data_IF_409147990001
#
_entry.id   IF_409147990001
#
_cell.length_a   1.000
_cell.length_b   1.000
_cell.length_c   1.000
_cell.angle_alpha   90.00
_cell.angle_beta   90.00
_cell.angle_gamma   90.00
#
_symmetry.space_group_name_H-M   'P 1'
#
loop_
_entity.id
_entity.type
_entity.pdbx_description
1 polymer ?
#
# COMPACT_ATOMS: atom_id res chain seq x y z
N UNK A 1 5.33 11.70 -16.37
CA UNK A 1 5.86 10.90 -17.74
C UNK A 1 6.44 9.60 -16.96
N UNK A 2 6.05 8.54 -17.16
CA UNK A 2 6.14 7.38 -16.86
C UNK A 2 7.57 7.02 -18.20
N UNK A 3 8.70 7.34 -18.07
CA UNK A 3 9.22 7.53 -19.44
C UNK A 3 10.27 5.91 -19.76
N UNK A 4 9.35 4.76 -19.35
CA UNK A 4 9.83 4.10 -19.94
C UNK A 4 8.63 2.37 -19.80
N UNK A 5 8.99 1.25 -20.43
CA UNK A 5 7.72 0.38 -20.60
C UNK A 5 7.90 -0.62 -18.97
N UNK A 6 9.30 -1.08 -18.68
CA UNK A 6 10.00 -1.74 -17.88
C UNK A 6 9.36 -0.05 -16.51
N UNK A 7 9.51 0.87 -16.33
CA UNK A 7 9.45 2.09 -15.12
C UNK A 7 7.79 1.68 -15.24
N UNK A 8 6.83 1.47 -16.26
CA UNK A 8 5.27 1.30 -15.79
C UNK A 8 5.06 -0.28 -15.74
N UNK A 9 5.66 -1.02 -15.83
CA UNK A 9 5.53 -2.44 -14.97
C UNK A 9 5.57 -2.66 -13.76
N UNK A 10 6.70 -1.85 -13.32
CA UNK A 10 7.59 -1.68 -11.86
C UNK A 10 6.89 -0.96 -11.29
N UNK A 11 6.30 0.09 -11.43
CA UNK A 11 5.39 1.26 -10.88
C UNK A 11 3.66 0.29 -10.71
N UNK A 12 3.24 -0.35 -11.40
CA UNK A 12 2.03 -1.21 -11.04
C UNK A 12 2.28 -2.43 -10.25
N UNK A 13 3.60 -2.62 -10.32
CA UNK A 13 3.69 -3.83 -9.29
C UNK A 13 3.72 -3.01 -8.00
N UNK A 14 4.56 -2.12 -7.52
CA UNK A 14 4.50 -1.16 -6.91
C UNK A 14 3.16 -0.73 -6.05
N UNK A 15 2.02 -0.14 -7.07
CA UNK A 15 1.11 -0.25 -6.67
C UNK A 15 0.45 -1.65 -6.08
N UNK A 16 0.61 -2.14 -6.76
CA UNK A 16 -0.43 -3.82 -6.27
C UNK A 16 0.15 -4.21 -4.96
N UNK A 17 1.69 -4.00 -4.76
CA UNK A 17 2.43 -4.34 -3.23
C UNK A 17 1.75 -3.47 -2.24
N UNK A 18 1.58 -1.87 -2.34
CA UNK A 18 0.87 -0.78 -1.49
C UNK A 18 -0.18 -1.60 -1.03
N UNK A 19 -1.37 -2.00 -2.17
CA UNK A 19 -2.81 -2.45 -1.77
C UNK A 19 -2.13 -3.94 -1.10
N UNK A 20 -1.81 -4.59 -1.07
CA UNK A 20 -1.21 -5.91 -0.52
C UNK A 20 -0.86 -6.00 0.99
N UNK A 21 0.07 -4.82 1.02
CA UNK A 21 0.75 -4.52 2.23
C UNK A 21 -0.23 -3.36 3.03
N UNK A 22 -1.21 -2.71 2.47
CA UNK A 22 -2.04 -1.92 3.29
C UNK A 22 -2.60 -2.63 4.50
N UNK A 23 -3.35 -3.24 3.51
CA UNK A 23 -4.23 -4.39 4.94
C UNK A 23 -3.33 -5.17 6.49
N UNK A 24 -2.36 -5.80 5.91
CA UNK A 24 -0.88 -6.47 6.79
C UNK A 24 -0.11 -5.51 7.82
N UNK A 25 -0.16 -4.02 7.21
CA UNK A 25 0.72 -3.26 8.07
C UNK A 25 -0.86 -2.50 9.07
N UNK A 26 -2.22 -2.60 8.25
CA UNK A 26 -3.29 -2.18 9.07
C UNK A 26 -3.44 -2.67 10.22
N UNK A 27 -3.32 -4.37 10.36
CA UNK A 27 -3.32 -5.21 11.75
C UNK A 27 -2.34 -5.36 12.29
N UNK A 28 -1.01 -4.66 11.50
CA UNK A 28 0.39 -4.44 12.35
C UNK A 28 0.53 -3.47 13.59
N UNK A 29 -0.42 -2.53 12.85
CA UNK A 29 -0.61 -1.20 13.38
C UNK A 29 -1.40 -1.28 14.66
N UNK A 30 -2.59 -2.21 14.48
CA UNK A 30 -3.52 -2.44 15.74
C UNK A 30 -3.11 -3.09 16.89
N UNK A 31 -2.20 -4.15 16.23
CA UNK A 31 -1.41 -5.02 17.59
C UNK A 31 -0.70 -4.18 18.00
N UNK A 32 0.18 -2.82 17.62
CA UNK A 32 1.17 -2.45 18.81
C UNK A 32 0.51 -1.41 19.32
N UNK A 33 -0.60 -0.55 18.75
CA UNK A 33 -1.73 0.53 19.33
C UNK A 33 -2.34 -0.43 20.88
N UNK A 34 -3.02 -1.85 20.10
CA UNK A 34 -3.29 -2.46 21.48
C UNK A 34 -2.54 -2.76 22.62
N UNK A 35 -0.93 -3.42 22.33
CA UNK A 35 0.34 -3.49 22.78
C UNK A 35 0.55 -1.57 24.04
N UNK A 36 0.80 -1.26 23.01
CA UNK A 36 0.64 0.37 23.75
C UNK A 36 -0.75 0.78 24.96
N UNK A 37 -1.79 0.45 24.49
CA UNK A 37 -2.92 0.84 25.96
C UNK A 37 -2.77 -0.11 27.08
N UNK A 38 -2.23 -1.78 26.96
CA UNK A 38 -1.73 -2.70 27.75
C UNK A 38 -0.26 -2.11 29.01
N UNK A 39 0.32 -1.32 27.89
CA UNK A 39 1.23 -0.98 28.57
C UNK A 39 0.71 0.35 29.45
N UNK A 40 -0.04 1.08 29.33
CA UNK A 40 -0.59 2.16 30.23
C UNK A 40 -1.35 1.58 30.88
N UNK A 41 -2.12 0.69 31.08
CA UNK A 41 -2.69 -0.21 32.11
C UNK A 41 -2.31 -0.44 33.17
N UNK A 42 -0.93 -1.11 32.67
CA UNK A 42 0.02 -1.79 33.84
C UNK A 42 0.45 -0.50 34.76
N UNK A 43 0.99 0.72 34.08
CA UNK A 43 1.87 1.44 34.54
C UNK A 43 0.99 2.24 35.81
N UNK A 44 -0.79 2.20 35.45
CA UNK A 44 -1.09 2.59 36.34
C UNK A 44 -1.47 1.87 37.49
N UNK A 45 -1.34 0.68 37.40
CA UNK A 45 -1.25 -0.03 38.52
C UNK A 45 0.21 -0.78 39.16
N UNK A 46 0.85 -0.43 38.68
CA UNK A 46 2.65 -0.17 38.70
C UNK A 46 3.11 0.81 39.80
N UNK A 47 2.53 1.61 40.55
CA UNK A 47 3.00 2.47 41.45
C UNK A 47 3.25 2.60 42.43
N UNK A 48 3.80 1.46 43.20
CA UNK A 48 4.31 0.49 44.27
C UNK A 48 5.92 -0.16 44.24
N UNK A 49 6.30 -0.18 42.77
CA UNK A 49 7.49 -0.99 42.82
C UNK A 49 8.71 -0.57 41.62
N UNK A 50 9.55 0.27 42.45
CA UNK A 50 10.81 1.45 41.84
C UNK A 50 11.84 0.21 41.27
N UNK A 51 11.81 -1.56 41.14
CA UNK A 51 12.51 -1.71 40.10
C UNK A 51 12.59 -2.15 38.95
N UNK A 52 10.97 -2.41 38.57
CA UNK A 52 11.02 -2.84 37.22
C UNK A 52 10.49 -1.56 35.90
N UNK A 53 10.43 -0.16 36.24
CA UNK A 53 10.46 0.78 35.48
C UNK A 53 11.01 0.81 34.32
N UNK A 54 12.48 0.90 34.69
CA UNK A 54 13.86 1.26 33.09
C UNK A 54 13.44 0.06 32.21
N UNK A 55 12.84 -1.19 32.67
CA UNK A 55 12.45 -2.49 31.60
C UNK A 55 11.22 -1.86 30.99
N UNK A 56 10.09 -1.12 31.97
CA UNK A 56 9.09 -1.24 30.88
C UNK A 56 9.05 0.14 30.28
N UNK A 57 9.79 1.07 30.24
CA UNK A 57 10.33 2.15 29.71
C UNK A 57 10.83 1.64 28.36
N UNK A 58 11.76 1.25 28.25
CA UNK A 58 12.74 0.98 27.33
C UNK A 58 11.61 -0.07 25.62
N UNK A 59 10.94 -1.01 26.58
CA UNK A 59 9.61 -1.31 25.50
C UNK A 59 8.70 -0.91 25.49
N UNK A 60 8.17 0.57 26.27
CA UNK A 60 7.31 1.10 25.55
C UNK A 60 7.66 2.28 24.47
N UNK A 61 9.13 2.61 25.08
CA UNK A 61 9.66 3.76 23.52
C UNK A 61 9.75 2.54 22.26
N UNK A 62 10.43 1.10 22.81
CA UNK A 62 10.48 0.54 21.54
C UNK A 62 8.90 0.22 20.52
N UNK A 63 7.82 -0.42 21.67
CA UNK A 63 6.72 0.17 20.62
C UNK A 63 5.90 1.18 19.50
N UNK A 64 6.47 2.30 20.47
CA UNK A 64 5.97 3.20 20.02
C UNK A 64 6.84 3.81 18.81
N UNK A 65 8.44 3.41 18.45
CA UNK A 65 9.42 3.18 17.61
C UNK A 65 8.72 2.37 16.33
N UNK A 66 7.97 1.45 16.55
CA UNK A 66 7.24 0.26 16.04
C UNK A 66 5.79 0.83 15.00
N UNK A 67 5.10 1.71 15.70
CA UNK A 67 4.16 2.36 15.47
C UNK A 67 4.17 2.99 14.53
N UNK A 68 5.67 4.11 14.60
CA UNK A 68 5.76 5.33 13.91
C UNK A 68 6.39 4.77 12.54
N UNK A 69 6.68 4.00 12.43
CA UNK A 69 7.46 2.75 11.14
C UNK A 69 6.73 2.16 10.32
N UNK A 70 5.36 1.88 11.15
CA UNK A 70 4.24 1.46 10.44
C UNK A 70 3.47 2.92 9.79
N UNK A 71 2.90 3.32 10.67
CA UNK A 71 2.39 4.17 10.25
C UNK A 71 3.34 5.13 8.83
N UNK A 72 4.14 5.25 9.12
CA UNK A 72 5.24 6.01 7.93
C UNK A 72 5.29 5.19 7.00
N UNK A 73 4.74 3.69 6.87
CA UNK A 73 4.90 2.59 5.46
C UNK A 73 3.47 2.54 5.15
N UNK A 74 2.41 2.98 6.46
CA UNK A 74 1.35 3.12 5.78
C UNK A 74 0.76 4.17 4.81
N UNK A 75 1.94 5.23 5.53
CA UNK A 75 1.43 6.50 4.82
C UNK A 75 1.90 6.89 3.25
N UNK A 76 3.47 5.86 3.12
CA UNK A 76 3.87 5.76 1.61
C UNK A 76 2.81 5.00 0.68
N UNK A 77 2.32 3.81 1.34
CA UNK A 77 1.34 3.23 0.19
C UNK A 77 0.19 3.75 -0.13
N UNK A 78 0.04 4.67 0.87
CA UNK A 78 -1.91 5.18 0.49
C UNK A 78 -0.98 6.10 -0.10
N UNK A 79 -0.32 7.37 -0.21
CA UNK A 79 0.36 7.92 -1.32
C UNK A 79 0.35 7.50 -2.72
N UNK A 80 1.09 6.23 -2.76
CA UNK A 80 0.89 5.92 -3.93
C UNK A 80 -0.17 5.19 -4.47
N UNK A 81 -1.16 4.54 -3.55
CA UNK A 81 -2.53 4.29 -4.05
C UNK A 81 -3.26 5.93 -4.39
N UNK A 82 -3.11 7.14 -4.17
CA UNK A 82 -3.56 8.07 -3.87
C UNK A 82 -3.47 8.77 -5.47
N UNK A 83 -2.26 8.74 -5.71
CA UNK A 83 -1.24 9.01 -6.99
C UNK A 83 -1.63 8.11 -7.84
N UNK A 84 -2.04 6.90 -7.97
CA UNK A 84 -2.61 5.71 -9.21
C UNK A 84 -4.13 6.44 -9.07
N UNK A 85 -4.76 6.84 -7.96
CA UNK A 85 -6.36 7.19 -8.65
C UNK A 85 -6.51 8.28 -9.25
N UNK A 86 -5.41 9.14 -8.31
CA UNK A 86 -5.41 10.82 -9.51
C UNK A 86 -4.91 10.23 -11.14
N UNK A 87 -3.95 9.91 -11.50
CA UNK A 87 -3.75 9.49 -12.61
C UNK A 87 -4.59 8.69 -13.08
N UNK A 88 -5.12 7.70 -13.20
CA UNK A 88 -5.97 6.94 -13.28
C UNK A 88 -7.50 8.10 -13.45
N UNK A 89 -7.76 8.67 -12.87
CA UNK A 89 -8.56 9.47 -12.98
C UNK A 89 -8.69 10.44 -14.19
N UNK A 90 -7.70 10.88 -14.73
CA UNK A 90 -6.85 11.47 -15.88
C UNK A 90 -7.53 10.69 -17.45
N UNK A 91 -7.40 9.68 -16.74
CA UNK A 91 -7.21 8.68 -18.03
C UNK A 91 -8.43 8.70 -19.17
N UNK A 92 -8.78 8.08 -20.56
CA UNK A 92 -9.95 7.58 -21.24
C UNK A 92 -10.52 6.49 -20.43
N UNK A 93 -11.98 6.34 -20.36
CA UNK A 93 -12.73 5.22 -19.30
C UNK A 93 -11.68 4.16 -19.89
N UNK A 94 -11.70 3.97 -21.91
CA UNK A 94 -11.12 2.90 -21.87
C UNK A 94 -9.20 2.45 -21.30
N UNK A 95 -8.92 3.60 -21.12
CA UNK A 95 -7.33 3.73 -20.59
C UNK A 95 -7.51 2.95 -19.31
N UNK A 96 -8.26 3.56 -18.69
CA UNK A 96 -8.71 3.51 -16.86
C UNK A 96 -8.95 2.30 -16.62
N UNK A 97 -9.91 1.71 -17.12
CA UNK A 97 -10.41 0.78 -17.04
C UNK A 97 -9.16 -0.70 -17.51
N UNK A 98 -8.48 -0.49 -18.08
CA UNK A 98 -7.61 -1.54 -18.85
C UNK A 98 -6.52 -1.47 -17.54
N UNK A 99 -5.68 -0.01 -17.69
CA UNK A 99 -5.19 0.00 -16.06
C UNK A 99 -5.86 -0.87 -14.50
N UNK A 100 -6.97 -0.31 -14.29
CA UNK A 100 -7.44 -1.17 -13.43
C UNK A 100 -7.28 -2.74 -13.28
N UNK A 101 -7.45 -3.27 -14.20
CA UNK A 101 -7.52 -4.61 -14.82
C UNK A 101 -5.93 -4.69 -14.56
N UNK A 102 -5.38 -4.30 -14.69
CA UNK A 102 -3.62 -4.31 -14.42
C UNK A 102 -2.98 -4.23 -13.37
N UNK A 103 -3.84 -3.54 -12.14
CA UNK A 103 -3.45 -3.92 -11.05
C UNK A 103 -4.18 -4.68 -10.17
N UNK A 104 -5.92 -4.28 -10.13
CA UNK A 104 -6.34 -5.41 -9.12
C UNK A 104 -6.51 -6.90 -9.50
N UNK A 105 -6.08 -6.74 -10.84
CA UNK A 105 -5.94 -8.84 -11.52
C UNK A 105 -4.76 -8.90 -11.70
N UNK A 106 -4.86 -10.60 -11.39
CA UNK A 106 -3.35 -11.12 -11.74
C UNK A 106 -3.22 -12.06 -12.70
N UNK A 107 -4.51 -11.77 -13.49
CA UNK A 107 -4.48 -12.23 -15.18
C UNK A 107 -3.70 -11.31 -16.30
N UNK A 108 -3.32 -12.46 -17.16
CA UNK A 108 -2.17 -12.16 -18.40
C UNK A 108 -2.90 -11.21 -19.39
N UNK A 109 -2.32 -10.37 -19.83
CA UNK A 109 -2.68 -9.39 -20.64
C UNK A 109 -3.60 -10.01 -21.45
N UNK A 110 -3.52 -11.35 -22.06
CA UNK A 110 -3.93 -11.89 -23.04
C UNK A 110 -5.68 -12.06 -22.68
N UNK A 111 -6.10 -12.67 -21.86
CA UNK A 111 -7.10 -12.74 -20.48
C UNK A 111 -7.64 -11.00 -20.25
N UNK A 112 -6.94 -10.52 -20.01
CA UNK A 112 -7.34 -8.75 -20.11
C UNK A 112 -8.19 -8.73 -21.30
N UNK A 113 -7.28 -8.52 -22.64
CA UNK A 113 -8.10 -8.54 -23.47
C UNK A 113 -9.04 -8.83 -24.12
N UNK A 114 -8.97 -10.28 -23.48
CA UNK A 114 -10.46 -11.32 -23.75
C UNK A 114 -11.43 -10.43 -23.01
N UNK A 115 -11.42 -10.39 -21.52
CA UNK A 115 -12.49 -10.24 -20.66
C UNK A 115 -13.02 -8.28 -21.15
N UNK A 116 -12.25 -8.02 -21.96
CA UNK A 116 -12.81 -6.33 -22.35
C UNK A 116 -13.04 -6.31 -23.73
N UNK A 117 -13.39 -7.53 -24.04
CA UNK A 117 -13.95 -7.28 -25.94
C UNK A 117 -12.95 -6.63 -26.65
N UNK A 118 -11.67 -6.46 -26.74
CA UNK A 118 -10.85 -5.84 -27.49
C UNK A 118 -9.58 -6.70 -27.80
N UNK A 119 -9.18 -6.35 -29.07
CA UNK A 119 -8.22 -6.82 -30.17
C UNK A 119 -6.96 -6.80 -29.05
N UNK A 120 -6.17 -8.00 -29.29
CA UNK A 120 -4.45 -7.31 -28.43
C UNK A 120 -3.95 -6.83 -28.84
N UNK A 121 -3.66 -6.14 -30.10
CA UNK A 121 -3.25 -5.11 -30.68
C UNK A 121 -3.98 -3.55 -30.26
N UNK A 122 -5.06 -3.37 -29.90
CA UNK A 122 -5.66 -2.37 -29.55
C UNK A 122 -5.56 -2.29 -27.87
N UNK A 123 -4.93 -3.29 -27.16
CA UNK A 123 -4.79 -3.42 -25.66
C UNK A 123 -3.41 -2.90 -25.87
N UNK A 124 -2.90 -3.23 -26.74
CA UNK A 124 -0.79 -2.35 -26.84
C UNK A 124 -1.24 -1.12 -26.98
N UNK A 125 -1.71 -0.91 -27.74
CA UNK A 125 -2.18 0.63 -27.96
C UNK A 125 -2.72 1.30 -26.44
N UNK A 126 -3.76 0.73 -26.09
CA UNK A 126 -3.64 1.34 -25.18
C UNK A 126 -2.92 1.11 -23.94
N UNK A 127 -2.59 0.52 -23.97
CA UNK A 127 -1.24 0.71 -22.77
C UNK A 127 0.22 1.29 -23.39
N UNK A 128 0.23 2.04 -24.24
CA UNK A 128 1.52 2.61 -25.10
C UNK A 128 0.78 3.64 -25.01
N UNK A 129 -0.50 4.48 -25.10
CA UNK A 129 -0.78 5.49 -24.67
C UNK A 129 -0.98 6.27 -23.03
N UNK A 130 -1.38 4.73 -22.19
CA UNK A 130 -0.64 5.56 -21.05
C UNK A 130 0.52 5.66 -20.44
N UNK A 131 1.27 4.88 -21.15
CA UNK A 131 2.88 4.80 -20.68
C UNK A 131 3.38 6.56 -21.44
N UNK A 132 2.94 6.91 -22.19
CA UNK A 132 3.36 8.27 -22.64
C UNK A 132 2.40 9.69 -22.64
N UNK A 133 1.14 9.33 -21.42
CA UNK A 133 0.95 10.17 -20.59
C UNK A 133 1.73 11.03 -19.61
#
# INVERSE_FOLDING_TARGET
MIGSKTSFYKWIDDIKKAYRHRNELEEKLQFYETRLIGYNAVTYDSIGSSSTKNNVEDNLLYVIGKIDKVKARLDKAQKLIDEYKSFKSKLKPQEALVLEYLVETSLSKTVIASRLSISRSFFYIIIDRIINY
#
